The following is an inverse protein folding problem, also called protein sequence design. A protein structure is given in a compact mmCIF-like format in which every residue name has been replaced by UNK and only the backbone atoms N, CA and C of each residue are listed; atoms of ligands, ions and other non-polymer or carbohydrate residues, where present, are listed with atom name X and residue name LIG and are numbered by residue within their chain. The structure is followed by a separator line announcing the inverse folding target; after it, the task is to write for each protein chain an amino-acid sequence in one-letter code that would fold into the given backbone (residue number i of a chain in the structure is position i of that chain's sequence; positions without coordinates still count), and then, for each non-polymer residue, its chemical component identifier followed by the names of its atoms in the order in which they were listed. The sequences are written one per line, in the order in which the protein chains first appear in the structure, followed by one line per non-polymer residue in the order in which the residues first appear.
data_IF_468344820998
#
_entry.id   IF_468344820998
#
_cell.length_a   1.000
_cell.length_b   1.000
_cell.length_c   1.000
_cell.angle_alpha   90.00
_cell.angle_beta   90.00
_cell.angle_gamma   90.00
#
_symmetry.space_group_name_H-M   'P 1'
#
loop_
_entity.id
_entity.type
_entity.pdbx_description
1 polymer ?
#
# COMPACT_ATOMS: atom_id res chain seq x y z
N UNK A 1 -21.07 5.45 0.66
CA UNK A 1 -20.58 5.47 1.97
C UNK A 1 -20.98 3.87 2.79
N UNK A 2 -19.96 3.08 3.08
CA UNK A 2 -20.33 2.42 4.13
C UNK A 2 -20.93 2.70 5.82
N UNK A 3 -21.88 1.55 6.01
CA UNK A 3 -22.61 1.90 6.95
C UNK A 3 -22.21 1.22 8.14
N UNK A 4 -20.88 0.92 8.25
CA UNK A 4 -19.80 0.14 9.17
C UNK A 4 -18.94 1.26 10.18
N UNK A 5 -18.97 2.49 9.48
CA UNK A 5 -18.07 3.64 9.82
C UNK A 5 -16.45 3.25 10.07
N UNK A 6 -16.26 1.79 9.16
CA UNK A 6 -14.74 1.63 8.87
C UNK A 6 -14.46 2.08 7.68
N UNK A 7 -13.62 2.80 7.71
CA UNK A 7 -12.63 3.22 7.00
C UNK A 7 -11.95 2.51 6.64
N UNK A 8 -11.84 1.35 4.74
CA UNK A 8 -10.36 0.60 4.71
C UNK A 8 -9.62 1.28 4.95
N UNK A 9 -8.00 0.80 4.82
CA UNK A 9 -7.00 1.09 5.29
C UNK A 9 -6.48 2.35 4.05
N UNK A 10 -7.27 1.82 2.64
CA UNK A 10 -6.88 2.75 1.29
C UNK A 10 -7.47 3.99 1.40
N UNK A 11 -8.68 4.08 2.38
CA UNK A 11 -9.44 5.26 1.89
C UNK A 11 -8.21 6.31 3.08
N UNK A 12 -7.89 6.00 4.07
CA UNK A 12 -7.01 6.60 5.10
C UNK A 12 -6.07 6.97 4.17
N UNK A 13 -5.10 5.97 3.16
CA UNK A 13 -4.12 6.27 2.37
C UNK A 13 -4.20 7.09 1.48
N UNK A 14 -5.75 7.33 0.86
CA UNK A 14 -6.03 8.16 -0.26
C UNK A 14 -6.32 9.54 0.99
N UNK A 15 -6.92 9.71 1.75
CA UNK A 15 -6.69 11.16 2.37
C UNK A 15 -5.35 11.73 2.34
N UNK A 16 -4.37 10.70 2.97
CA UNK A 16 -3.26 11.32 3.32
C UNK A 16 -2.78 11.50 2.33
N UNK A 17 -2.35 11.26 1.08
CA UNK A 17 -1.58 11.32 0.00
C UNK A 17 -2.23 12.46 -0.59
N UNK A 18 -3.71 12.11 -0.85
CA UNK A 18 -4.30 13.74 -1.34
C UNK A 18 -3.96 15.34 -0.93
N UNK A 19 -4.09 14.63 1.10
CA UNK A 19 -3.46 16.10 1.48
C UNK A 19 -2.13 16.31 1.44
N UNK A 20 -1.00 15.16 1.51
CA UNK A 20 -0.20 16.12 0.83
C UNK A 20 0.15 17.07 -0.36
N UNK A 21 -0.57 16.30 -1.09
CA UNK A 21 -0.32 17.31 -2.76
C UNK A 21 -1.32 18.14 -2.73
N UNK A 22 -2.55 17.82 -2.12
CA UNK A 22 -2.79 19.30 -2.17
C UNK A 22 -2.32 20.93 -0.96
N UNK A 23 -1.62 20.22 -0.15
CA UNK A 23 -0.56 21.05 0.51
C UNK A 23 0.40 21.47 -0.34
N UNK A 24 1.50 21.04 -0.70
CA UNK A 24 2.10 21.36 -1.58
C UNK A 24 1.44 22.07 -2.94
N UNK A 25 0.32 21.61 -3.26
CA UNK A 25 0.00 22.28 -5.01
C UNK A 25 -0.57 23.28 -4.16
N UNK A 26 -1.11 23.76 -3.05
CA UNK A 26 -1.30 24.87 -2.54
C UNK A 26 -0.71 26.19 -2.91
N UNK A 27 0.73 26.11 -1.52
CA UNK A 27 1.76 26.53 -1.99
C UNK A 27 2.32 27.03 -3.17
N UNK A 28 2.58 25.60 -3.82
CA UNK A 28 3.31 26.18 -5.12
C UNK A 28 1.94 27.46 -5.95
N UNK A 29 1.11 26.75 -5.80
CA UNK A 29 0.12 27.53 -6.79
C UNK A 29 -0.23 29.22 -6.01
N UNK A 30 -0.17 29.17 -4.96
CA UNK A 30 -0.27 30.07 -4.25
C UNK A 30 1.16 31.51 -4.32
N UNK A 31 2.22 31.03 -4.46
CA UNK A 31 3.22 31.41 -5.07
C UNK A 31 3.28 31.94 -6.24
N UNK A 32 2.93 31.10 -7.24
CA UNK A 32 2.30 31.48 -8.61
C UNK A 32 1.51 32.92 -8.96
N UNK A 33 0.29 32.46 -8.34
CA UNK A 33 -0.42 33.14 -8.88
C UNK A 33 -1.52 33.54 -7.69
N UNK A 34 -1.30 33.79 -6.29
CA UNK A 34 -1.92 34.56 -5.22
C UNK A 34 -3.23 33.49 -4.93
N UNK A 35 -4.26 33.89 -4.54
CA UNK A 35 -5.25 33.43 -4.36
C UNK A 35 -6.14 32.39 -4.78
N UNK A 36 -5.96 32.74 -6.09
CA UNK A 36 -6.57 31.65 -7.35
C UNK A 36 -5.78 30.43 -7.67
N UNK A 37 -4.54 30.89 -7.82
CA UNK A 37 -3.21 30.11 -8.01
C UNK A 37 -3.23 29.16 -6.81
N UNK A 38 -3.70 29.11 -5.68
CA UNK A 38 -3.13 28.04 -4.57
C UNK A 38 -4.56 27.27 -4.25
N UNK A 39 -5.84 28.20 -4.99
CA UNK A 39 -7.38 27.24 -5.16
C UNK A 39 -6.99 25.83 -5.92
N UNK A 40 -6.48 26.78 -7.17
CA UNK A 40 -5.76 25.17 -8.38
C UNK A 40 -5.14 24.28 -8.08
N UNK A 41 -4.20 24.96 -7.33
CA UNK A 41 -2.85 24.23 -6.93
C UNK A 41 -3.50 23.15 -6.22
N UNK A 42 -4.19 24.12 -4.77
CA UNK A 42 -5.03 22.51 -3.98
C UNK A 42 -5.37 21.83 -4.47
N UNK A 43 -6.57 21.72 -5.55
CA UNK A 43 -7.38 20.62 -6.49
C UNK A 43 -6.03 19.97 -7.21
N UNK A 44 -5.38 20.41 -8.09
CA UNK A 44 -4.88 19.32 -8.73
C UNK A 44 -3.40 18.53 -7.92
N UNK A 45 -2.67 19.62 -6.86
CA UNK A 45 -1.70 18.69 -6.36
C UNK A 45 -2.60 18.12 -5.31
N UNK A 46 -4.15 17.99 -5.33
CA UNK A 46 -4.69 16.80 -4.20
C UNK A 46 -5.01 15.53 -5.14
N UNK A 47 -5.53 15.94 -6.35
CA UNK A 47 -5.08 14.76 -7.33
C UNK A 47 -4.21 13.82 -7.69
N UNK A 48 -2.93 14.65 -8.03
CA UNK A 48 -1.73 14.59 -7.92
C UNK A 48 -1.05 13.59 -6.75
N UNK A 49 -1.47 13.60 -5.71
CA UNK A 49 -1.09 13.24 -4.52
C UNK A 49 -1.45 11.78 -4.57
N UNK A 50 -3.35 11.82 -4.92
CA UNK A 50 -3.54 10.39 -5.02
C UNK A 50 -3.52 9.87 -5.63
N UNK A 51 -2.89 9.79 -6.97
CA UNK A 51 -2.67 9.37 -7.73
C UNK A 51 -1.32 8.35 -7.75
N UNK A 52 -0.31 9.43 -6.97
CA UNK A 52 1.13 8.80 -6.72
C UNK A 52 0.89 7.86 -5.33
N UNK A 53 -0.17 7.89 -4.43
CA UNK A 53 -1.03 7.05 -3.33
C UNK A 53 -1.13 5.61 -4.00
N UNK A 54 -2.14 5.84 -4.43
CA UNK A 54 -1.77 4.19 -6.00
C UNK A 54 -0.58 3.58 -6.03
N UNK A 55 -0.04 4.47 -6.78
CA UNK A 55 1.36 3.98 -7.31
C UNK A 55 1.78 3.31 -6.91
N UNK A 56 2.16 4.17 -5.04
CA UNK A 56 2.74 3.13 -4.32
C UNK A 56 1.73 1.86 -3.37
N UNK A 57 0.90 2.21 -3.51
CA UNK A 57 -0.17 1.09 -2.68
C UNK A 57 0.12 -0.30 -3.72
N UNK A 58 -0.46 -0.12 -5.03
CA UNK A 58 -0.19 -0.66 -6.17
C UNK A 58 1.03 -1.81 -6.47
N UNK A 59 2.57 -1.13 -6.05
CA UNK A 59 3.69 -1.61 -5.94
C UNK A 59 4.07 -2.77 -4.48
N UNK A 60 3.54 -2.24 -3.85
CA UNK A 60 3.14 -2.43 -2.01
C UNK A 60 2.71 -4.08 -2.45
N UNK A 61 1.32 -4.29 -2.84
CA UNK A 61 0.64 -5.24 -3.16
C UNK A 61 1.41 -6.12 -4.28
N UNK A 62 2.19 -5.77 -5.35
CA UNK A 62 2.70 -6.67 -6.10
C UNK A 62 4.25 -7.36 -4.77
N UNK A 63 4.25 -6.48 -4.29
CA UNK A 63 5.84 -7.14 -3.45
C UNK A 63 5.57 -8.24 -2.79
N UNK A 64 3.94 -7.57 -2.10
CA UNK A 64 3.16 -8.31 -0.78
C UNK A 64 2.96 -10.07 -1.64
N UNK A 65 2.26 -9.81 -2.51
CA UNK A 65 2.04 -11.31 -2.70
C UNK A 65 3.16 -12.07 -3.48
N UNK A 66 4.29 -11.09 -4.37
CA UNK A 66 5.29 -12.26 -4.41
C UNK A 66 6.25 -12.79 -3.06
N UNK A 67 6.33 -12.52 -1.98
CA UNK A 67 6.60 -12.70 -0.60
C UNK A 67 5.44 -13.54 0.10
N UNK A 68 4.40 -13.40 0.03
CA UNK A 68 3.46 -14.67 0.65
C UNK A 68 3.49 -15.76 -0.31
N UNK A 69 3.97 -15.77 -1.61
CA UNK A 69 3.69 -16.67 -2.66
C UNK A 69 4.92 -17.72 -1.70
N UNK A 70 6.32 -16.99 -2.13
CA UNK A 70 7.48 -17.48 -1.54
C UNK A 70 7.47 -17.74 0.02
N UNK A 71 6.78 -17.14 0.77
CA UNK A 71 6.49 -17.80 1.79
C UNK A 71 5.58 -19.21 2.20
N UNK A 72 4.45 -19.47 1.21
CA UNK A 72 3.64 -20.33 1.40
C UNK A 72 4.33 -21.84 1.12
N UNK A 73 5.55 -21.76 -0.72
CA UNK A 73 6.11 -22.16 -1.15
C UNK A 73 7.34 -23.10 0.02
N UNK A 74 8.06 -22.17 1.06
CA UNK A 74 9.11 -22.43 1.86
C UNK A 74 8.38 -23.53 2.90
N UNK A 75 7.25 -22.97 3.29
CA UNK A 75 6.28 -23.76 4.49
C UNK A 75 5.97 -25.51 4.17
N UNK A 76 5.60 -25.46 2.82
CA UNK A 76 5.17 -26.46 2.19
C UNK A 76 6.19 -26.97 2.01
N UNK A 77 7.59 -26.97 1.32
CA UNK A 77 8.81 -27.76 1.53
C UNK A 77 9.01 -28.16 3.36
N UNK A 78 9.13 -26.70 4.01
CA UNK A 78 8.97 -27.29 5.70
C UNK A 78 8.46 -28.40 6.33
N UNK A 79 7.18 -28.44 5.90
CA UNK A 79 6.26 -29.29 6.02
C UNK A 79 6.58 -31.01 5.60
N UNK A 80 6.61 -30.69 4.13
CA UNK A 80 7.54 -31.98 3.68
C UNK A 80 9.00 -32.56 4.42
N UNK A 81 9.55 -31.82 4.44
CA UNK A 81 10.97 -32.42 5.70
C UNK A 81 10.55 -32.99 6.85
N UNK A 82 9.78 -32.14 7.58
CA UNK A 82 8.79 -32.69 8.61
C UNK A 82 8.57 -34.19 8.99
N UNK A 83 8.10 -34.04 7.76
CA UNK A 83 7.30 -35.51 7.46
C UNK A 83 8.54 -36.45 7.14
N UNK A 84 9.28 -36.37 6.53
CA UNK A 84 10.46 -37.35 6.35
C UNK A 84 10.80 -37.24 7.06
N UNK A 85 11.58 -36.52 8.08
CA UNK A 85 12.24 -36.94 9.38
C UNK A 85 11.33 -37.55 10.66
N UNK A 86 10.20 -37.22 10.49
CA UNK A 86 9.04 -38.82 11.24
C UNK A 86 9.06 -39.77 10.49
N UNK A 87 9.53 -39.76 9.85
CA UNK A 87 9.49 -41.45 8.57
C UNK A 87 10.83 -42.15 9.23
N UNK A 88 11.96 -41.26 8.83
CA UNK A 88 13.32 -41.67 9.31
C UNK A 88 13.15 -42.09 11.01
N UNK A 89 12.69 -41.44 12.11
CA UNK A 89 12.82 -41.91 13.34
C UNK A 89 11.64 -42.87 12.85
N UNK A 90 10.80 -43.16 12.68
CA UNK A 90 9.90 -44.10 12.27
C UNK A 90 10.48 -45.55 11.81
N UNK A 91 11.37 -45.52 11.24
CA UNK A 91 12.48 -46.53 10.81
C UNK A 91 13.77 -46.93 11.76
N UNK A 92 13.93 -46.18 12.66
CA UNK A 92 14.79 -46.45 13.94
C UNK A 92 16.09 -45.86 13.49
N UNK A 93 16.48 -45.23 12.11
CA UNK A 93 17.53 -44.11 11.90
C UNK A 93 17.85 -43.04 12.64
#
# INVERSE_FOLDING_TARGET
MDPSGYRPFKDYWDWFWGGIGAGIGGDIGGVVASPPGAWIGMGLGGAVGVWIGDQIWEGGEQLYDIVKDAWTGLRGKLEKLKMYNAMLDELGL
#
